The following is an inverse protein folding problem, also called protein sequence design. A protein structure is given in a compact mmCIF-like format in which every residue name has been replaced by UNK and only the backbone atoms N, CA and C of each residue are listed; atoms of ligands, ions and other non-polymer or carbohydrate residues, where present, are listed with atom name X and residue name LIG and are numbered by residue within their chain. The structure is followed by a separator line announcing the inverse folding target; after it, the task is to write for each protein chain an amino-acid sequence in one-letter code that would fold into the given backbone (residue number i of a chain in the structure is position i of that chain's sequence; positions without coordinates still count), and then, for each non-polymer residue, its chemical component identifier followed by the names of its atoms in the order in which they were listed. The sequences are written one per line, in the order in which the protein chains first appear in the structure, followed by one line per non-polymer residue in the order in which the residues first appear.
data_IF_625423600235
#
_entry.id   IF_625423600235
#
_cell.length_a   1.000
_cell.length_b   1.000
_cell.length_c   1.000
_cell.angle_alpha   90.00
_cell.angle_beta   90.00
_cell.angle_gamma   90.00
#
_symmetry.space_group_name_H-M   'P 1'
#
loop_
_entity.id
_entity.type
_entity.pdbx_description
1 polymer ?
#
# COMPACT_ATOMS: atom_id res chain seq x y z
N UNK A 1 -4.84 38.40 2.40
CA UNK A 1 -3.75 38.15 2.01
C UNK A 1 -3.30 36.42 2.60
N UNK A 2 -3.90 35.49 2.17
CA UNK A 2 -3.87 34.19 2.16
C UNK A 2 -2.52 33.85 1.58
N UNK A 3 -1.75 33.00 2.25
CA UNK A 3 -0.42 31.92 1.48
C UNK A 3 -1.33 31.23 1.06
N UNK A 4 -1.09 31.05 -0.31
CA UNK A 4 -0.81 30.11 -1.30
C UNK A 4 -0.77 28.55 -0.11
N UNK A 5 -1.21 27.25 -0.57
CA UNK A 5 -0.78 26.42 -0.53
C UNK A 5 0.61 25.86 -0.79
N UNK A 6 1.88 25.21 0.38
CA UNK A 6 2.60 24.52 0.05
C UNK A 6 2.25 23.35 -0.36
N UNK A 7 2.33 23.01 -1.57
CA UNK A 7 3.30 22.44 -2.42
C UNK A 7 4.95 22.08 -2.03
N UNK A 8 5.40 21.12 -1.52
CA UNK A 8 6.23 20.45 -2.04
C UNK A 8 7.38 20.70 -0.68
N UNK A 9 7.56 20.27 0.12
CA UNK A 9 8.80 19.21 0.95
C UNK A 9 8.46 17.89 1.22
N UNK A 10 8.79 17.77 -0.26
CA UNK A 10 9.04 16.36 -0.38
C UNK A 10 10.41 15.58 0.07
N UNK A 11 10.31 15.27 1.11
CA UNK A 11 11.44 15.23 2.28
C UNK A 11 12.17 13.89 1.41
N UNK A 12 12.84 13.67 0.76
CA UNK A 12 13.53 12.09 0.04
C UNK A 12 13.53 11.38 1.03
N UNK A 13 13.18 11.15 2.19
CA UNK A 13 13.32 9.45 2.96
C UNK A 13 11.91 9.47 3.34
N UNK A 14 10.81 10.27 2.83
CA UNK A 14 9.33 9.63 2.84
C UNK A 14 9.22 8.23 1.90
N UNK A 15 8.66 7.30 2.22
CA UNK A 15 8.70 5.81 1.40
C UNK A 15 7.89 5.66 0.76
N UNK A 16 7.74 5.87 -0.74
CA UNK A 16 6.93 5.46 -1.46
C UNK A 16 5.76 3.99 -1.30
N UNK A 17 4.57 4.02 -1.12
CA UNK A 17 3.94 2.86 -1.30
C UNK A 17 3.62 1.66 -2.55
N UNK A 18 4.64 0.90 -2.74
CA UNK A 18 4.70 -0.01 -4.32
C UNK A 18 3.13 -0.43 -4.83
N UNK A 19 2.29 -0.58 -3.86
CA UNK A 19 1.23 -0.59 -4.51
C UNK A 19 -0.06 0.46 -5.49
N UNK A 20 0.36 1.59 -4.60
CA UNK A 20 -0.64 2.85 -4.78
C UNK A 20 0.15 3.97 -5.17
N UNK A 21 1.25 4.12 -5.49
CA UNK A 21 2.16 4.95 -5.53
C UNK A 21 1.90 6.62 -5.08
N UNK A 22 1.45 6.26 -3.49
CA UNK A 22 1.44 7.58 -2.38
C UNK A 22 2.80 7.68 -1.48
N UNK A 23 3.31 8.81 -1.53
CA UNK A 23 4.02 8.76 -0.23
C UNK A 23 3.40 7.90 0.95
N UNK A 24 4.15 7.67 1.87
CA UNK A 24 3.93 7.57 3.48
C UNK A 24 4.54 8.00 4.33
N UNK A 25 3.83 9.83 4.56
CA UNK A 25 4.49 10.16 6.10
C UNK A 25 4.95 9.64 6.84
N UNK A 26 5.67 10.04 7.74
CA UNK A 26 5.26 9.67 9.60
C UNK A 26 4.22 10.45 9.89
N UNK A 27 3.66 9.06 11.14
CA UNK A 27 2.38 9.04 11.30
C UNK A 27 1.24 8.88 10.61
N UNK A 28 1.42 8.32 9.35
CA UNK A 28 0.43 7.58 8.58
C UNK A 28 0.44 6.51 8.77
N UNK A 29 -0.96 5.80 9.66
CA UNK A 29 -1.25 3.91 9.50
C UNK A 29 -0.40 3.31 8.32
N UNK A 30 0.66 2.32 8.59
CA UNK A 30 1.44 1.87 7.73
C UNK A 30 1.90 0.39 8.60
N UNK A 31 1.96 -0.60 7.36
CA UNK A 31 2.01 -1.76 8.02
C UNK A 31 3.16 -2.49 6.85
N UNK A 32 4.13 -3.69 7.36
CA UNK A 32 4.99 -4.24 6.79
C UNK A 32 4.17 -5.63 6.56
N UNK A 33 4.04 -5.45 4.95
CA UNK A 33 3.22 -6.74 4.57
C UNK A 33 4.07 -7.67 3.98
N UNK A 34 4.24 -8.90 4.25
CA UNK A 34 4.75 -10.19 3.65
C UNK A 34 3.76 -10.50 2.23
N UNK A 35 4.99 -10.72 1.25
CA UNK A 35 4.47 -10.98 0.35
C UNK A 35 4.43 -12.26 -0.37
N UNK A 36 4.89 -13.48 0.67
CA UNK A 36 4.49 -14.86 0.46
C UNK A 36 4.32 -14.86 2.28
N UNK A 37 2.68 -14.97 2.71
CA UNK A 37 2.62 -15.35 4.33
C UNK A 37 3.71 -16.06 5.04
N UNK A 38 4.41 -15.80 5.98
CA UNK A 38 4.98 -17.00 6.72
C UNK A 38 4.25 -18.65 6.72
N UNK A 39 2.85 -18.66 7.53
CA UNK A 39 2.08 -19.63 7.04
C UNK A 39 2.15 -20.73 5.69
N UNK A 40 3.07 -19.79 5.26
CA UNK A 40 2.73 -20.57 3.93
C UNK A 40 4.76 -20.74 3.01
N UNK A 41 5.36 -20.46 4.14
CA UNK A 41 6.82 -20.88 4.10
C UNK A 41 7.33 -19.27 3.74
N UNK A 42 7.35 -18.50 3.93
CA UNK A 42 7.49 -17.28 3.85
C UNK A 42 8.46 -16.40 5.02
N UNK A 43 8.70 -17.03 5.87
CA UNK A 43 9.80 -16.65 6.85
C UNK A 43 10.64 -16.29 6.09
N UNK A 44 10.98 -15.06 6.57
CA UNK A 44 12.43 -14.37 5.95
C UNK A 44 12.79 -13.82 4.34
N UNK A 45 11.25 -14.09 3.84
CA UNK A 45 11.06 -13.64 2.58
C UNK A 45 10.70 -12.04 2.73
N UNK A 46 10.23 -11.85 1.05
CA UNK A 46 10.15 -10.21 0.80
C UNK A 46 9.15 -9.65 1.64
N UNK A 47 9.63 -8.37 2.18
CA UNK A 47 8.33 -7.89 2.58
C UNK A 47 8.39 -6.54 2.19
N UNK A 48 7.19 -5.75 2.32
CA UNK A 48 6.77 -4.56 1.95
C UNK A 48 6.25 -3.51 3.02
N UNK A 49 6.72 -2.15 2.79
CA UNK A 49 6.27 -1.15 3.70
C UNK A 49 4.98 -0.40 2.59
N UNK A 50 3.99 -0.92 3.23
CA UNK A 50 2.69 -0.03 2.45
C UNK A 50 1.37 0.41 2.97
N UNK A 51 0.43 1.63 2.71
CA UNK A 51 -0.22 1.98 3.73
C UNK A 51 -1.09 0.84 4.77
N UNK A 52 -1.72 1.23 5.82
CA UNK A 52 -2.58 -0.05 6.09
C UNK A 52 -3.82 -0.34 5.54
N UNK A 53 -4.78 1.15 4.64
CA UNK A 53 -5.49 0.75 3.95
C UNK A 53 -5.21 -0.34 2.97
N UNK A 54 -3.76 -0.11 2.09
CA UNK A 54 -3.43 -1.14 0.98
C UNK A 54 -3.41 -2.65 1.56
N UNK A 55 -2.78 -2.78 3.21
CA UNK A 55 -3.08 -3.80 3.50
C UNK A 55 -4.38 -4.22 3.42
N UNK A 56 -4.71 -3.87 4.06
CA UNK A 56 -6.41 -4.27 4.54
C UNK A 56 -7.19 -4.56 3.19
N UNK A 57 -6.56 -4.27 1.61
CA UNK A 57 -7.56 -4.32 0.34
C UNK A 57 -6.65 -5.72 0.40
N UNK A 58 -5.96 -5.61 0.25
CA UNK A 58 -5.08 -7.04 -0.37
C UNK A 58 -5.81 -7.99 0.74
N UNK A 59 -5.83 -8.17 2.21
CA UNK A 59 -6.58 -9.30 2.96
C UNK A 59 -7.92 -8.97 2.92
N UNK A 60 -8.47 -8.50 2.24
CA UNK A 60 -9.82 -8.44 1.48
C UNK A 60 -10.01 -9.37 0.71
N UNK A 61 -9.43 -8.99 -0.38
CA UNK A 61 -9.42 -9.34 -2.14
C UNK A 61 -8.76 -10.97 -2.01
N UNK A 62 -7.95 -11.40 -1.26
CA UNK A 62 -6.82 -12.44 -1.58
C UNK A 62 -6.68 -13.19 0.04
N UNK A 63 -6.78 -14.61 -0.14
CA UNK A 63 -6.84 -15.69 0.46
C UNK A 63 -5.11 -15.44 0.67
N UNK A 64 -4.06 -16.00 1.69
CA UNK A 64 -3.08 -16.23 1.91
C UNK A 64 -2.51 -17.53 1.18
N UNK A 65 -3.55 -18.42 0.63
CA UNK A 65 -2.78 -19.53 -0.61
C UNK A 65 -3.00 -18.47 -1.92
N UNK A 66 -3.57 -17.98 -2.31
CA UNK A 66 -3.89 -17.71 -3.44
C UNK A 66 -2.77 -16.50 -3.57
N UNK A 67 -2.32 -15.72 -2.71
CA UNK A 67 -1.31 -14.49 -1.91
C UNK A 67 0.17 -15.29 -2.50
N UNK A 68 0.29 -16.84 -1.72
CA UNK A 68 1.49 -17.58 -1.99
C UNK A 68 2.06 -18.03 -3.61
N UNK A 69 1.08 -18.40 -4.01
CA UNK A 69 0.90 -18.74 -5.29
C UNK A 69 1.09 -17.73 -6.80
N UNK A 70 0.04 -16.95 -6.53
CA UNK A 70 -0.13 -16.44 -7.62
C UNK A 70 -0.03 -14.34 -7.75
N UNK A 71 0.27 -14.11 -6.64
CA UNK A 71 0.15 -12.44 -5.97
C UNK A 71 1.62 -11.93 -4.90
N UNK A 72 2.53 -12.87 -5.33
CA UNK A 72 3.59 -13.39 -4.11
C UNK A 72 4.68 -11.58 -4.81
N UNK A 73 4.09 -10.75 -6.00
CA UNK A 73 5.25 -9.94 -6.11
C UNK A 73 4.37 -8.51 -6.14
N UNK A 74 4.86 -6.84 -5.92
CA UNK A 74 3.95 -6.23 -6.15
C UNK A 74 3.14 -6.33 -7.19
N UNK A 75 4.16 -6.05 -7.83
CA UNK A 75 3.79 -6.21 -9.87
C UNK A 75 2.41 -6.71 -9.92
N UNK A 76 2.44 -7.99 -9.46
CA UNK A 76 1.09 -9.11 -9.08
C UNK A 76 0.12 -8.65 -8.69
N UNK A 77 -0.01 -7.98 -7.41
CA UNK A 77 -0.82 -7.56 -6.44
C UNK A 77 -1.43 -5.91 -7.19
N UNK A 78 -0.94 -5.39 -8.10
CA UNK A 78 -1.40 -4.71 -9.04
C UNK A 78 -1.31 -4.54 -10.33
N UNK A 79 -1.10 -5.92 -10.42
CA UNK A 79 -2.06 -6.70 -11.63
C UNK A 79 -3.73 -7.45 -11.41
N UNK A 80 -4.33 -7.67 -10.44
CA UNK A 80 -4.93 -8.65 -9.51
C UNK A 80 -6.08 -7.23 -9.99
N UNK A 81 -7.42 -7.65 -10.93
CA UNK A 81 -8.15 -7.00 -11.27
C UNK A 81 -9.25 -5.73 -10.53
N UNK A 82 -9.50 -6.59 -8.67
CA UNK A 82 -10.27 -5.69 -7.97
C UNK A 82 -8.99 -4.72 -7.48
N UNK A 83 -7.91 -5.09 -6.77
CA UNK A 83 -6.81 -4.50 -6.45
C UNK A 83 -6.42 -3.10 -7.45
N UNK A 84 -6.07 -3.47 -8.09
CA UNK A 84 -5.76 -2.30 -9.74
C UNK A 84 -6.60 -1.58 -9.34
N UNK A 85 -7.83 -1.20 -9.79
CA UNK A 85 -9.00 -0.58 -9.13
C UNK A 85 -8.80 0.24 -7.65
N UNK A 86 -8.77 -0.17 -7.00
CA UNK A 86 -8.54 -0.12 -5.51
C UNK A 86 -7.25 1.10 -5.04
N UNK A 87 -6.12 0.37 -5.84
CA UNK A 87 -4.85 1.33 -6.03
C UNK A 87 -4.68 2.56 -6.89
N UNK A 88 -5.60 2.25 -7.56
CA UNK A 88 -6.07 3.46 -9.24
C UNK A 88 -6.82 4.83 -8.51
N UNK A 89 -7.80 4.42 -7.71
CA UNK A 89 -8.63 5.19 -6.88
C UNK A 89 -7.61 5.61 -5.47
N UNK A 90 -7.04 4.58 -4.66
CA UNK A 90 -6.48 5.57 -3.24
C UNK A 90 -5.28 6.12 -3.65
N UNK A 91 -4.18 6.15 -4.90
CA UNK A 91 -3.33 6.64 -5.59
C UNK A 91 -3.82 8.23 -5.29
N UNK A 92 -4.91 8.76 -6.11
CA UNK A 92 -5.72 9.83 -6.14
C UNK A 92 -5.54 10.66 -5.07
N UNK A 93 -5.84 10.29 -3.49
CA UNK A 93 -6.29 10.76 -2.64
C UNK A 93 -4.78 11.48 -1.43
N UNK A 94 -5.02 12.23 -0.97
CA UNK A 94 -4.24 13.07 0.23
C UNK A 94 -3.54 11.85 0.78
N UNK A 95 -2.10 12.01 1.20
CA UNK A 95 -1.07 11.17 1.64
C UNK A 95 -1.54 10.72 3.01
N UNK A 96 -2.25 11.59 3.96
CA UNK A 96 -2.81 11.09 4.98
C UNK A 96 -4.09 10.34 5.31
N UNK A 97 -4.88 10.26 3.73
CA UNK A 97 -5.86 9.41 4.16
C UNK A 97 -5.53 8.21 4.58
N UNK A 98 -6.48 8.06 5.31
CA UNK A 98 -6.73 6.39 6.17
C UNK A 98 -7.46 5.44 6.17
N UNK A 99 -8.30 5.45 5.14
CA UNK A 99 -9.04 4.38 5.08
C UNK A 99 -10.75 4.50 5.09
N UNK A 100 -11.25 5.85 6.03
CA UNK A 100 -12.37 6.08 6.64
C UNK A 100 -12.73 7.64 5.15
N UNK A 101 -13.57 7.40 4.41
CA UNK A 101 -14.45 8.44 4.54
C UNK A 101 -15.11 9.08 5.97
N UNK A 102 -15.03 10.39 5.84
CA UNK A 102 -15.74 10.85 6.71
C UNK A 102 -17.33 11.56 6.23
#
# INVERSE_FOLDING_TARGET
MQPHTDAGDADPTIPLCPLCDRPIPHGVPQSRHHLIPKLRGGKGGPVILIHHACHKAIHKALSETELARHYNTPAALRAHPTLARFFAWVGKRPPEWNGRAR
#
